data_IF_136176806382
#
_entry.id   IF_136176806382
#
_cell.length_a   1.000
_cell.length_b   1.000
_cell.length_c   1.000
_cell.angle_alpha   90.00
_cell.angle_beta   90.00
_cell.angle_gamma   90.00
#
_symmetry.space_group_name_H-M   'P 1'
#
loop_
_entity.id
_entity.type
_entity.pdbx_description
1 polymer ?
#
# COMPACT_ATOMS: atom_id res chain seq x y z
N UNK A 1 -33.31 9.62 43.36
CA UNK A 1 -33.65 9.64 44.85
C UNK A 1 -31.79 9.54 45.41
N UNK A 2 -31.18 10.27 45.42
CA UNK A 2 -30.29 10.59 46.92
C UNK A 2 -29.74 11.70 46.69
N UNK A 3 -29.58 12.45 47.72
CA UNK A 3 -29.23 13.66 47.86
C UNK A 3 -28.03 14.31 48.50
N UNK A 4 -27.70 15.00 47.77
CA UNK A 4 -26.31 15.46 47.63
C UNK A 4 -26.40 16.58 48.22
N UNK A 5 -26.05 16.84 50.05
CA UNK A 5 -25.93 18.01 51.08
C UNK A 5 -24.43 18.68 50.75
N UNK A 6 -24.55 19.96 50.82
CA UNK A 6 -23.23 20.39 50.37
C UNK A 6 -23.53 21.41 51.65
N UNK A 7 -22.23 20.80 52.97
CA UNK A 7 -21.96 21.46 53.98
C UNK A 7 -20.82 22.28 53.81
N UNK A 8 -21.41 23.84 53.45
CA UNK A 8 -20.03 24.17 53.78
C UNK A 8 -19.84 24.80 55.01
N UNK A 9 -19.34 23.73 55.79
CA UNK A 9 -18.27 24.39 56.92
C UNK A 9 -16.87 25.98 56.84
N UNK A 10 -17.62 26.86 56.83
CA UNK A 10 -16.63 27.95 57.05
C UNK A 10 -16.11 27.95 58.58
N UNK A 11 -15.05 27.08 58.72
CA UNK A 11 -14.48 27.33 60.21
C UNK A 11 -13.83 28.36 60.20
N UNK A 12 -14.11 29.33 60.66
CA UNK A 12 -13.51 30.76 61.22
C UNK A 12 -12.46 30.14 62.17
N UNK A 13 -11.64 30.39 61.48
CA UNK A 13 -10.29 29.84 62.41
C UNK A 13 -9.94 31.45 63.56
N UNK A 14 -10.31 31.31 64.85
CA UNK A 14 -10.26 32.61 65.48
C UNK A 14 -8.82 32.18 66.45
N UNK A 15 -7.84 32.70 65.72
CA UNK A 15 -6.38 32.51 66.13
C UNK A 15 -6.42 33.14 67.37
N UNK A 16 -6.72 32.27 68.81
CA UNK A 16 -6.67 32.55 69.89
C UNK A 16 -5.18 32.52 70.77
N UNK A 17 -5.08 33.95 70.54
CA UNK A 17 -3.68 34.67 71.60
C UNK A 17 -3.67 34.01 73.01
N UNK A 18 -2.89 32.91 73.05
CA UNK A 18 -2.11 32.35 74.37
C UNK A 18 -1.54 33.44 75.11
N UNK A 19 -2.06 33.72 76.52
CA UNK A 19 -1.52 34.96 77.03
C UNK A 19 0.03 34.51 77.29
N UNK A 20 0.69 34.10 77.00
CA UNK A 20 2.25 33.50 77.10
C UNK A 20 3.52 34.04 75.99
N UNK A 21 2.86 35.09 75.20
CA UNK A 21 3.53 35.31 74.24
C UNK A 21 4.26 35.27 73.32
N UNK A 22 4.54 33.42 73.69
CA UNK A 22 5.29 32.57 72.62
C UNK A 22 4.73 32.29 71.65
N UNK A 23 4.72 32.47 70.55
CA UNK A 23 4.16 32.12 69.16
C UNK A 23 4.36 30.88 68.96
N UNK A 24 3.42 29.73 69.27
CA UNK A 24 3.23 28.43 68.82
C UNK A 24 4.10 27.78 67.77
N UNK A 25 5.37 27.88 67.59
CA UNK A 25 6.05 27.87 65.88
C UNK A 25 6.00 25.84 65.95
N UNK A 26 5.43 25.13 67.12
CA UNK A 26 5.31 24.08 67.42
C UNK A 26 4.64 23.38 65.92
N UNK A 27 3.24 24.59 65.87
CA UNK A 27 1.87 24.03 65.07
C UNK A 27 2.51 24.27 63.74
N UNK A 28 3.39 25.19 63.20
CA UNK A 28 3.53 25.42 61.74
C UNK A 28 4.70 24.03 61.29
N UNK A 29 5.40 23.89 62.49
CA UNK A 29 6.69 23.00 61.67
C UNK A 29 5.91 20.91 61.74
N UNK A 30 5.32 20.99 62.70
CA UNK A 30 4.35 19.76 62.69
C UNK A 30 3.50 19.70 61.72
N UNK A 31 2.83 20.67 61.26
CA UNK A 31 2.23 21.09 59.38
C UNK A 31 3.00 20.47 58.52
N UNK A 32 4.17 20.72 58.39
CA UNK A 32 5.28 20.91 57.45
C UNK A 32 5.66 19.36 57.71
N UNK A 33 5.74 18.51 58.75
CA UNK A 33 5.98 17.18 58.67
C UNK A 33 4.91 16.16 58.05
N UNK A 34 3.65 16.73 58.52
CA UNK A 34 2.58 16.33 57.96
C UNK A 34 1.75 16.33 56.17
N UNK A 35 2.45 17.38 55.70
CA UNK A 35 2.53 17.78 54.30
C UNK A 35 3.70 17.01 53.71
N UNK A 36 5.02 16.88 54.20
CA UNK A 36 5.92 16.19 53.51
C UNK A 36 5.14 14.41 53.83
N UNK A 37 4.80 14.05 55.00
CA UNK A 37 3.94 12.78 54.50
C UNK A 37 2.78 12.71 53.68
N UNK A 38 2.05 13.94 53.37
CA UNK A 38 1.21 13.52 52.36
C UNK A 38 1.76 13.53 51.21
N UNK A 39 2.57 14.31 50.43
CA UNK A 39 3.18 14.69 49.47
C UNK A 39 3.85 13.61 49.15
N UNK A 40 4.79 12.38 50.26
CA UNK A 40 5.30 11.22 49.61
C UNK A 40 4.22 10.11 49.43
N UNK A 41 3.39 9.65 49.91
CA UNK A 41 2.61 8.97 50.11
C UNK A 41 2.17 9.22 48.68
N UNK A 42 1.35 10.64 48.61
CA UNK A 42 0.50 10.84 47.41
C UNK A 42 1.84 10.31 45.93
N UNK A 43 2.88 10.51 46.36
CA UNK A 43 4.11 10.30 44.92
C UNK A 43 4.22 9.09 45.07
N UNK A 44 4.34 8.09 46.21
CA UNK A 44 4.18 6.62 45.68
C UNK A 44 3.39 6.05 44.99
N UNK A 45 2.05 6.45 45.63
CA UNK A 45 1.01 6.19 44.79
C UNK A 45 0.74 6.71 43.59
N UNK A 46 1.30 7.79 43.24
CA UNK A 46 0.99 8.13 41.78
C UNK A 46 1.75 7.65 41.14
N UNK A 47 3.66 7.61 41.42
CA UNK A 47 4.40 6.22 40.86
C UNK A 47 3.77 5.09 40.64
N UNK A 48 3.81 4.20 41.79
CA UNK A 48 2.94 2.58 41.25
C UNK A 48 1.93 2.63 40.55
N UNK A 49 0.78 3.95 40.07
CA UNK A 49 -0.11 3.15 39.21
C UNK A 49 0.10 3.80 37.79
N UNK A 50 1.24 4.90 37.54
CA UNK A 50 1.48 5.13 36.72
C UNK A 50 2.76 4.18 35.61
N UNK A 51 3.52 4.33 36.66
CA UNK A 51 5.02 3.35 35.72
C UNK A 51 5.01 2.30 35.15
N UNK A 52 4.02 1.35 35.37
CA UNK A 52 3.55 -0.14 34.70
C UNK A 52 3.31 0.46 33.42
N UNK A 53 2.22 1.71 33.26
CA UNK A 53 1.13 2.14 31.80
C UNK A 53 2.77 2.78 31.30
N UNK A 54 3.49 3.99 31.92
CA UNK A 54 4.52 4.16 30.88
C UNK A 54 5.36 2.94 30.23
N UNK A 55 5.92 2.14 31.51
CA UNK A 55 6.66 0.46 30.78
C UNK A 55 5.67 0.16 29.73
N UNK A 56 4.58 -0.06 29.87
CA UNK A 56 3.55 -0.55 28.85
C UNK A 56 3.58 0.07 27.30
N UNK A 57 3.62 1.28 27.27
CA UNK A 57 3.86 2.54 26.25
C UNK A 57 5.17 2.23 25.37
N UNK A 58 5.85 2.51 26.31
CA UNK A 58 7.44 1.85 26.01
C UNK A 58 7.66 0.60 25.49
N UNK A 59 7.09 -0.26 26.05
CA UNK A 59 7.74 -1.72 25.28
C UNK A 59 6.66 -2.00 24.26
N UNK A 60 5.17 -1.07 24.15
CA UNK A 60 4.83 -1.51 23.02
C UNK A 60 4.90 -0.56 21.45
N UNK A 61 5.93 0.67 21.95
CA UNK A 61 6.20 1.80 21.10
C UNK A 61 7.63 1.33 20.58
N UNK A 62 8.60 0.37 21.44
CA UNK A 62 9.97 -0.39 21.31
C UNK A 62 9.45 -1.11 20.19
N UNK A 63 8.57 -2.31 20.36
CA UNK A 63 7.81 -3.42 19.68
C UNK A 63 7.11 -2.14 18.11
N UNK A 64 6.61 -1.54 17.86
CA UNK A 64 6.15 -1.01 16.60
C UNK A 64 6.84 0.17 15.90
N UNK A 65 8.00 0.59 16.67
CA UNK A 65 9.12 1.29 16.00
C UNK A 65 9.95 0.18 15.49
N UNK A 66 10.25 -1.02 16.29
CA UNK A 66 11.13 -2.09 15.88
C UNK A 66 10.74 -2.51 14.36
N UNK A 67 9.31 -3.27 14.74
CA UNK A 67 8.92 -3.65 13.68
C UNK A 67 9.19 -3.02 12.40
N UNK A 68 8.94 -1.29 12.03
CA UNK A 68 8.85 -0.84 11.41
C UNK A 68 10.54 -0.39 10.86
N UNK A 69 11.55 -0.52 12.05
CA UNK A 69 12.88 -0.45 11.44
C UNK A 69 13.24 -1.31 10.51
N UNK A 70 13.81 -0.50 9.27
CA UNK A 70 14.67 -1.33 8.15
C UNK A 70 13.69 -2.42 7.07
N UNK A 71 12.09 -1.59 7.03
CA UNK A 71 11.41 -3.10 6.39
C UNK A 71 12.06 -3.46 5.09
N UNK A 72 12.87 -3.13 4.59
CA UNK A 72 13.83 -3.49 3.40
C UNK A 72 14.56 -4.82 3.58
N UNK A 73 14.90 -4.96 4.65
CA UNK A 73 15.72 -6.09 5.30
C UNK A 73 14.48 -7.68 5.62
N UNK A 74 12.99 -7.34 5.59
CA UNK A 74 12.01 -8.12 5.32
C UNK A 74 11.64 -8.43 4.94
N UNK A 75 11.27 -7.43 3.58
CA UNK A 75 10.44 -7.46 2.38
C UNK A 75 11.07 -8.31 1.49
N UNK A 76 12.28 -8.95 1.62
CA UNK A 76 13.12 -9.78 0.73
C UNK A 76 12.49 -11.19 1.32
N UNK A 77 11.38 -11.36 1.68
CA UNK A 77 10.82 -12.42 2.05
C UNK A 77 9.19 -12.66 1.52
N UNK A 78 8.87 -11.42 0.73
CA UNK A 78 7.77 -11.45 0.50
C UNK A 78 8.00 -12.15 -0.95
N UNK A 79 7.40 -13.31 -1.24
CA UNK A 79 7.06 -13.79 -2.66
C UNK A 79 5.80 -13.19 -3.72
N UNK A 80 6.24 -12.67 -4.91
CA UNK A 80 5.51 -12.26 -5.86
C UNK A 80 5.50 -13.49 -7.05
N UNK A 81 4.24 -14.27 -7.37
CA UNK A 81 5.04 -14.48 -8.39
C UNK A 81 4.16 -14.24 -9.90
N UNK A 82 4.84 -14.06 -10.89
CA UNK A 82 5.14 -13.75 -12.37
C UNK A 82 4.93 -14.54 -13.38
N UNK A 83 3.93 -15.19 -14.22
CA UNK A 83 3.38 -15.67 -14.85
C UNK A 83 3.31 -14.66 -16.17
N UNK A 84 3.83 -15.55 -17.15
CA UNK A 84 3.23 -15.51 -18.70
C UNK A 84 2.76 -16.40 -19.23
N UNK A 85 1.04 -16.40 -19.78
CA UNK A 85 0.59 -16.66 -20.26
C UNK A 85 0.82 -16.38 -22.22
N UNK A 86 1.25 -15.40 -22.02
CA UNK A 86 1.33 -15.03 -23.85
C UNK A 86 2.57 -15.85 -24.53
N UNK A 87 3.72 -16.19 -23.82
CA UNK A 87 4.66 -16.67 -24.73
C UNK A 87 5.79 -16.31 -25.62
N UNK A 88 4.97 -15.44 -25.96
CA UNK A 88 5.72 -14.29 -27.23
C UNK A 88 6.00 -13.28 -26.97
N UNK A 89 6.61 -12.16 -27.92
CA UNK A 89 7.26 -11.03 -27.82
C UNK A 89 7.03 -9.68 -26.41
N UNK A 90 5.80 -9.67 -26.17
CA UNK A 90 5.08 -8.99 -25.35
C UNK A 90 5.06 -9.76 -23.50
N UNK A 91 5.16 -10.94 -23.47
CA UNK A 91 5.68 -12.09 -22.49
C UNK A 91 6.63 -12.02 -22.58
N UNK A 92 8.14 -11.60 -23.17
CA UNK A 92 9.48 -11.60 -23.31
C UNK A 92 9.49 -10.16 -22.59
N UNK A 93 9.30 -8.89 -23.31
CA UNK A 93 9.45 -7.79 -22.59
C UNK A 93 8.66 -7.75 -21.08
N UNK A 94 8.13 -8.49 -21.00
CA UNK A 94 7.27 -8.09 -19.60
C UNK A 94 8.45 -9.11 -18.40
N UNK A 95 8.83 -10.09 -18.94
CA UNK A 95 9.61 -10.97 -17.72
C UNK A 95 10.71 -10.03 -17.57
N UNK A 96 11.29 -9.39 -18.77
CA UNK A 96 12.51 -8.85 -18.56
C UNK A 96 12.42 -7.74 -17.50
N UNK A 97 11.37 -6.89 -17.58
CA UNK A 97 10.59 -5.48 -17.25
C UNK A 97 11.03 -6.37 -15.80
N UNK A 98 10.74 -7.10 -15.31
CA UNK A 98 9.91 -7.84 -13.70
C UNK A 98 11.71 -8.21 -13.07
N UNK A 99 12.98 -8.69 -14.52
CA UNK A 99 14.06 -8.77 -13.75
C UNK A 99 14.87 -7.70 -13.99
N UNK A 100 14.59 -7.04 -14.66
CA UNK A 100 15.25 -5.62 -14.54
C UNK A 100 14.98 -4.40 -13.54
N UNK A 101 13.63 -4.66 -13.40
CA UNK A 101 13.27 -3.61 -12.15
C UNK A 101 14.18 -4.60 -10.58
N UNK A 102 14.92 -3.71 -10.29
CA UNK A 102 15.60 -4.24 -9.33
C UNK A 102 14.85 -4.66 -8.16
N UNK A 103 14.78 -5.44 -7.37
CA UNK A 103 14.50 -5.47 -5.66
C UNK A 103 14.64 -3.90 -5.38
N UNK A 104 14.09 -3.08 -5.33
CA UNK A 104 14.47 -1.76 -4.88
C UNK A 104 14.71 -1.77 -3.52
N UNK A 105 14.87 -0.65 -2.72
CA UNK A 105 14.29 -0.42 -1.19
C UNK A 105 13.74 -1.54 -0.93
N UNK A 106 12.58 -2.08 -1.75
CA UNK A 106 11.58 -2.67 -1.00
C UNK A 106 11.46 -4.17 -2.19
N UNK A 107 12.58 -4.97 -1.60
CA UNK A 107 13.10 -6.04 -2.27
C UNK A 107 12.09 -6.79 -2.36
N UNK A 108 11.02 -7.10 -3.18
CA UNK A 108 10.05 -8.41 -2.96
C UNK A 108 11.03 -9.00 -3.71
N UNK A 109 10.39 -10.82 -3.81
CA UNK A 109 11.37 -11.95 -4.11
C UNK A 109 10.27 -12.17 -5.43
N UNK A 110 10.29 -12.38 -6.77
CA UNK A 110 9.90 -12.47 -7.93
C UNK A 110 10.16 -14.21 -7.93
N UNK A 111 9.06 -14.72 -8.07
CA UNK A 111 9.00 -15.93 -8.52
C UNK A 111 8.42 -15.64 -9.85
N UNK A 112 9.40 -16.43 -10.84
CA UNK A 112 8.89 -17.05 -12.24
C UNK A 112 8.47 -18.26 -12.28
N UNK A 113 6.95 -18.46 -12.75
CA UNK A 113 6.10 -19.72 -13.01
C UNK A 113 5.69 -19.94 -14.49
N UNK A 114 5.89 -20.71 -14.81
CA UNK A 114 4.95 -21.54 -16.20
C UNK A 114 3.57 -21.46 -15.43
N UNK A 115 2.34 -21.11 -16.95
CA UNK A 115 1.67 -21.43 -17.01
C UNK A 115 0.79 -23.00 -16.26
N UNK A 116 1.48 -23.87 -16.57
CA UNK A 116 1.50 -25.30 -16.37
C UNK A 116 1.87 -26.10 -15.00
N UNK A 117 2.36 -25.14 -14.04
CA UNK A 117 2.27 -24.87 -12.62
C UNK A 117 1.40 -24.37 -11.79
N UNK A 118 0.35 -23.79 -12.67
CA UNK A 118 -0.88 -23.90 -12.14
C UNK A 118 -2.53 -23.91 -12.65
N UNK A 119 -2.35 -25.29 -13.25
CA UNK A 119 -2.91 -26.07 -14.22
C UNK A 119 -3.61 -24.61 -15.38
N UNK A 120 -2.52 -24.34 -15.57
CA UNK A 120 -3.47 -23.42 -16.95
C UNK A 120 -4.69 -22.53 -16.72
N UNK A 121 -5.31 -22.30 -15.30
CA UNK A 121 -6.68 -22.06 -14.99
C UNK A 121 -6.31 -20.67 -14.34
N UNK A 122 -7.00 -19.50 -14.21
CA UNK A 122 -7.36 -18.61 -13.44
C UNK A 122 -7.55 -18.38 -12.17
N UNK A 123 -8.49 -19.48 -12.03
CA UNK A 123 -8.88 -19.63 -10.50
C UNK A 123 -7.69 -20.69 -9.54
N UNK A 124 -6.82 -21.27 -10.06
CA UNK A 124 -5.82 -21.91 -9.65
C UNK A 124 -4.95 -21.36 -9.31
N UNK A 125 -4.66 -20.01 -9.98
CA UNK A 125 -3.91 -18.73 -9.57
C UNK A 125 -4.57 -18.42 -8.48
N UNK A 126 -5.79 -18.26 -8.51
CA UNK A 126 -6.20 -17.50 -6.93
C UNK A 126 -6.10 -18.25 -5.53
N UNK A 127 -6.11 -19.63 -6.42
CA UNK A 127 -5.98 -20.49 -4.55
C UNK A 127 -4.67 -20.45 -4.60
N UNK A 128 -3.82 -20.12 -5.12
CA UNK A 128 -2.31 -19.90 -4.52
C UNK A 128 -2.15 -19.04 -3.82
N UNK A 129 -2.95 -17.55 -4.08
CA UNK A 129 -3.13 -16.50 -3.42
C UNK A 129 -3.21 -16.70 -2.24
N UNK A 130 -4.58 -17.51 -2.00
CA UNK A 130 -5.25 -17.86 -0.92
C UNK A 130 -4.74 -18.47 -0.13
N UNK A 131 -3.82 -19.86 -0.42
CA UNK A 131 -3.54 -20.16 0.25
C UNK A 131 -2.43 -19.89 1.14
N UNK A 132 -2.13 -19.25 0.92
CA UNK A 132 -0.68 -18.22 1.35
C UNK A 132 1.09 -18.60 0.78
N UNK A 133 1.00 -19.32 -0.72
CA UNK A 133 2.07 -19.72 -1.12
C UNK A 133 2.90 -18.45 -1.80
N UNK A 134 2.03 -17.13 -1.76
CA UNK A 134 2.90 -16.50 -2.48
C UNK A 134 1.48 -15.02 -1.75
N UNK A 135 2.43 -13.87 -2.22
CA UNK A 135 1.64 -12.51 -1.71
C UNK A 135 0.76 -11.74 -2.35
N UNK A 136 0.97 -12.05 -4.03
CA UNK A 136 0.45 -11.65 -4.94
C UNK A 136 0.93 -12.46 -6.79
N UNK A 137 0.31 -12.46 -7.06
CA UNK A 137 0.35 -12.77 -8.51
C UNK A 137 -0.01 -11.52 -9.41
N UNK A 138 1.08 -11.85 -11.03
CA UNK A 138 1.02 -11.10 -11.57
C UNK A 138 1.02 -11.99 -13.21
N UNK A 139 -0.05 -12.02 -13.87
CA UNK A 139 -0.40 -12.55 -15.28
C UNK A 139 -0.29 -11.60 -16.36
N UNK A 140 0.28 -12.08 -17.22
CA UNK A 140 0.38 -11.79 -18.90
C UNK A 140 -0.64 -12.60 -18.77
N UNK A 141 -1.97 -11.93 -19.50
CA UNK A 141 -3.15 -12.93 -20.24
C UNK A 141 -2.49 -13.64 -21.85
N UNK A 142 -3.50 -14.95 -22.07
CA UNK A 142 -3.22 -15.22 -23.53
C UNK A 142 -3.25 -14.52 -24.14
N UNK A 143 -2.37 -14.67 -25.63
CA UNK A 143 -2.98 -14.00 -26.98
C UNK A 143 -2.69 -12.13 -27.04
N UNK A 144 -1.83 -12.05 -25.74
CA UNK A 144 -1.53 -10.28 -25.63
C UNK A 144 -0.79 -9.47 -26.82
N UNK A 145 0.23 -10.36 -27.13
CA UNK A 145 1.01 -10.04 -28.17
C UNK A 145 0.04 -10.22 -29.90
N UNK A 146 -0.65 -11.41 -29.82
CA UNK A 146 -1.50 -11.46 -31.26
C UNK A 146 -2.33 -10.26 -31.17
N UNK A 147 -3.50 -9.89 -29.83
CA UNK A 147 -3.92 -8.97 -29.85
C UNK A 147 -3.47 -7.53 -29.98
N UNK A 148 -2.68 -6.94 -29.86
CA UNK A 148 -1.52 -5.67 -29.78
C UNK A 148 -1.39 -5.79 -31.36
N UNK A 149 -1.02 -6.62 -32.23
CA UNK A 149 -0.45 -6.80 -33.48
C UNK A 149 -1.87 -6.52 -34.45
N UNK A 150 -2.88 -7.25 -34.50
CA UNK A 150 -4.07 -7.18 -34.82
C UNK A 150 -4.38 -6.12 -34.68
N UNK A 151 -4.40 -4.91 -33.71
CA UNK A 151 -4.99 -3.58 -33.93
C UNK A 151 -3.97 -2.82 -34.22
N UNK A 152 -2.48 -2.76 -34.48
CA UNK A 152 -1.78 -2.40 -35.12
C UNK A 152 -1.82 -2.92 -36.73
N UNK A 153 -2.01 -3.87 -36.97
CA UNK A 153 -2.62 -3.56 -38.21
C UNK A 153 -3.92 -3.05 -38.82
N UNK A 154 -4.69 -3.33 -38.05
CA UNK A 154 -6.00 -2.73 -38.22
C UNK A 154 -6.07 -1.18 -38.01
N UNK A 155 -4.62 -0.33 -37.19
CA UNK A 155 -4.65 0.77 -37.29
C UNK A 155 -4.12 1.10 -38.80
N UNK A 156 -3.16 0.26 -39.57
CA UNK A 156 -2.35 0.67 -40.55
C UNK A 156 -3.86 0.94 -41.54
N UNK A 157 -4.27 -0.43 -42.00
CA UNK A 157 -5.15 -0.97 -42.80
C UNK A 157 -6.97 -0.11 -43.00
N UNK A 158 -6.97 0.54 -41.38
CA UNK A 158 -8.07 1.07 -41.24
C UNK A 158 -8.97 2.23 -42.20
N UNK A 159 -10.17 2.03 -43.13
CA UNK A 159 -11.13 3.13 -43.56
C UNK A 159 -11.87 3.82 -42.25
N UNK A 160 -12.21 3.10 -41.44
CA UNK A 160 -12.97 3.14 -40.42
C UNK A 160 -11.94 4.02 -38.55
N UNK A 161 -12.74 4.32 -37.96
CA UNK A 161 -12.18 4.22 -36.41
C UNK A 161 -12.00 3.07 -35.98
N UNK A 162 -10.53 2.92 -35.35
CA UNK A 162 -10.14 1.88 -34.83
C UNK A 162 -10.32 2.05 -32.94
N UNK A 163 -11.00 1.32 -32.33
CA UNK A 163 -11.05 1.37 -30.99
C UNK A 163 -9.97 0.04 -30.45
N UNK A 164 -9.70 0.72 -28.87
CA UNK A 164 -8.88 -0.01 -27.95
C UNK A 164 -9.02 -1.57 -27.80
N UNK A 165 -7.47 -2.36 -27.89
CA UNK A 165 -7.75 -4.08 -28.31
C UNK A 165 -8.50 -4.23 -26.72
N UNK A 166 -8.39 -3.77 -25.95
CA UNK A 166 -8.36 -4.18 -24.24
C UNK A 166 -9.27 -3.69 -23.54
N UNK A 167 -10.48 -3.23 -24.27
CA UNK A 167 -11.41 -2.46 -23.81
C UNK A 167 -11.94 -3.37 -22.53
N UNK A 168 -12.13 -4.88 -23.16
CA UNK A 168 -12.90 -5.55 -21.84
C UNK A 168 -12.17 -6.27 -20.95
N UNK A 169 -10.96 -6.07 -21.46
CA UNK A 169 -9.87 -7.57 -20.79
C UNK A 169 -8.72 -7.02 -21.17
N UNK A 170 -7.92 -6.73 -19.96
CA UNK A 170 -6.96 -5.73 -19.13
C UNK A 170 -5.82 -7.00 -19.92
N UNK A 171 -4.82 -6.54 -20.50
CA UNK A 171 -3.76 -7.53 -20.73
C UNK A 171 -3.06 -8.51 -19.41
N UNK A 172 -2.51 -7.13 -18.42
CA UNK A 172 -1.87 -7.70 -16.86
C UNK A 172 -3.20 -7.75 -16.34
N UNK A 173 -3.22 -9.20 -15.49
CA UNK A 173 -4.32 -9.39 -14.74
C UNK A 173 -3.32 -9.41 -12.89
N UNK A 174 -3.32 -8.76 -11.78
CA UNK A 174 -2.60 -8.71 -10.97
C UNK A 174 -3.59 -9.23 -9.45
N UNK A 175 -3.72 -10.40 -9.16
CA UNK A 175 -4.31 -11.07 -8.05
C UNK A 175 -3.41 -10.80 -6.65
N UNK A 176 -4.13 -10.54 -5.31
CA UNK A 176 -4.24 -10.05 -4.13
C UNK A 176 -4.47 -10.13 -3.54
N UNK A 177 -4.12 -10.24 -2.02
CA UNK A 177 -5.57 -10.47 -1.18
C UNK A 177 -4.66 -9.18 0.01
N UNK A 178 -5.94 -8.47 0.36
CA UNK A 178 -5.88 -7.58 1.28
C UNK A 178 -6.41 -8.23 3.04
N UNK A 179 -7.00 -9.06 2.51
CA UNK A 179 -7.28 -10.00 4.27
C UNK A 179 -6.27 -10.13 5.30
N UNK A 180 -4.98 -10.43 4.41
CA UNK A 180 -3.86 -10.60 5.26
C UNK A 180 -3.22 -9.74 6.12
N UNK A 181 -2.95 -8.76 5.02
CA UNK A 181 -2.85 -7.43 5.66
C UNK A 181 -2.65 -6.11 4.80
N UNK A 182 -4.02 -5.52 4.61
CA UNK A 182 -4.01 -4.64 4.00
C UNK A 182 -2.49 -3.18 3.77
N UNK A 183 -2.06 -3.06 4.97
CA UNK A 183 -0.65 -2.12 4.98
C UNK A 183 0.53 -2.38 4.22
N UNK A 184 0.50 -4.18 4.85
CA UNK A 184 1.71 -4.50 3.86
C UNK A 184 1.82 -4.59 2.25
N UNK A 185 0.03 -5.07 1.86
CA UNK A 185 0.05 -4.87 0.98
C UNK A 185 -0.10 -3.53 -0.35
N UNK A 186 -0.05 -2.76 0.28
CA UNK A 186 -0.59 -1.23 -0.19
C UNK A 186 1.06 -0.47 -0.43
N UNK A 187 2.23 -1.05 0.44
CA UNK A 187 3.04 0.12 1.15
C UNK A 187 4.10 -0.79 0.07
N UNK A 188 4.25 -1.82 0.45
CA UNK A 188 5.18 -3.66 0.08
C UNK A 188 5.00 -4.30 -0.77
N UNK A 189 3.73 -4.78 -1.45
CA UNK A 189 3.67 -5.56 -2.43
C UNK A 189 3.61 -4.68 -3.74
N UNK A 190 2.32 -3.53 -4.07
CA UNK A 190 1.76 -3.63 -5.02
C UNK A 190 2.53 -2.31 -5.79
N UNK A 191 3.17 -1.21 -5.18
CA UNK A 191 4.11 -0.55 -5.68
C UNK A 191 5.58 -0.94 -6.19
N UNK A 192 6.16 -2.14 -5.57
CA UNK A 192 6.98 -2.56 -6.86
C UNK A 192 6.24 -3.30 -7.96
N UNK A 193 5.05 -3.82 -7.92
CA UNK A 193 4.89 -4.51 -9.00
C UNK A 193 4.51 -3.48 -9.78
N UNK A 194 3.48 -2.30 -9.50
CA UNK A 194 3.25 -1.17 -10.19
C UNK A 194 4.63 -0.72 -11.07
N UNK A 195 5.44 -0.42 -10.73
CA UNK A 195 6.90 0.05 -11.32
C UNK A 195 7.55 -0.94 -12.32
N UNK A 196 7.64 -2.58 -11.77
CA UNK A 196 7.71 -3.47 -12.87
C UNK A 196 6.67 -3.40 -14.42
N UNK A 197 5.73 -3.17 -14.19
CA UNK A 197 4.59 -2.93 -15.13
C UNK A 197 4.70 -1.65 -15.99
N UNK A 198 5.50 -0.12 -15.49
CA UNK A 198 5.38 0.69 -15.97
C UNK A 198 6.70 0.42 -16.88
N UNK A 199 7.90 -0.25 -16.50
CA UNK A 199 9.14 -0.57 -16.90
C UNK A 199 8.65 -1.56 -17.88
N UNK A 200 8.05 -2.16 -18.21
CA UNK A 200 7.50 -3.25 -19.18
C UNK A 200 7.18 -2.14 -20.28
N UNK A 201 5.86 -1.44 -19.75
CA UNK A 201 5.28 -0.60 -20.60
C UNK A 201 5.79 0.19 -21.25
N UNK A 202 7.02 1.47 -20.33
CA UNK A 202 7.98 1.61 -21.52
C UNK A 202 9.05 0.93 -22.05
N UNK A 203 9.88 -0.29 -22.07
CA UNK A 203 10.33 -1.33 -22.64
C UNK A 203 9.03 -1.37 -24.67
N UNK A 204 8.42 -2.03 -24.16
CA UNK A 204 7.32 -2.80 -25.05
C UNK A 204 6.78 -1.58 -25.84
N UNK A 205 6.39 -0.23 -25.56
CA UNK A 205 5.67 0.92 -25.84
C UNK A 205 6.87 1.41 -26.94
N UNK A 206 8.30 1.56 -26.26
CA UNK A 206 9.33 2.04 -27.81
C UNK A 206 9.03 1.31 -29.01
N UNK A 207 9.26 -0.14 -28.33
CA UNK A 207 9.10 -1.14 -29.82
C UNK A 207 7.70 -0.76 -30.87
N UNK A 208 6.93 -0.76 -29.85
CA UNK A 208 5.63 -0.28 -30.57
C UNK A 208 5.19 1.06 -31.54
N UNK A 209 5.59 1.79 -30.75
CA UNK A 209 6.30 3.43 -31.69
C UNK A 209 7.45 2.87 -32.91
N UNK A 210 8.03 2.36 -32.37
CA UNK A 210 9.07 2.41 -33.75
C UNK A 210 8.40 1.86 -34.60
N UNK A 211 7.85 0.49 -34.86
CA UNK A 211 6.85 -0.16 -35.21
C UNK A 211 6.17 0.30 -36.33
N UNK A 212 5.15 1.32 -35.27
CA UNK A 212 4.24 2.36 -36.09
C UNK A 212 4.94 3.46 -36.86
N UNK A 213 5.99 3.60 -36.42
CA UNK A 213 6.55 4.87 -37.42
C UNK A 213 7.00 4.59 -38.69
N UNK A 214 7.53 3.53 -38.57
CA UNK A 214 8.61 2.64 -39.89
C UNK A 214 6.93 2.42 -40.77
N UNK A 215 6.03 2.06 -40.18
CA UNK A 215 4.98 1.57 -40.86
C UNK A 215 4.54 2.94 -41.77
N UNK A 216 3.89 3.61 -40.79
CA UNK A 216 3.39 5.04 -41.33
C UNK A 216 4.04 5.95 -42.26
N UNK A 217 5.77 5.54 -42.19
CA UNK A 217 6.23 6.40 -43.39
C UNK A 217 6.54 5.43 -44.47
N UNK A 218 6.10 4.39 -44.53
CA UNK A 218 6.07 3.60 -45.71
C UNK A 218 4.47 4.05 -46.19
N UNK A 219 3.55 3.96 -45.80
CA UNK A 219 2.34 4.11 -46.65
C UNK A 219 1.53 5.08 -46.66
N UNK A 220 2.58 6.54 -46.13
CA UNK A 220 2.56 7.97 -47.01
C UNK A 220 2.41 8.20 -48.03
N UNK A 221 3.33 7.22 -48.68
CA UNK A 221 3.45 7.50 -50.04
C UNK A 221 2.12 7.18 -51.38
N UNK A 222 0.97 6.65 -50.86
CA UNK A 222 -0.40 6.39 -51.47
C UNK A 222 -1.58 6.90 -51.41
N UNK A 223 -1.81 7.64 -50.14
CA UNK A 223 -3.20 7.31 -49.62
C UNK A 223 -4.02 8.79 -49.48
N UNK A 224 -4.99 9.06 -49.97
CA UNK A 224 -6.30 9.44 -49.64
C UNK A 224 -6.44 10.02 -48.15
N UNK A 225 -6.11 8.90 -47.33
CA UNK A 225 -6.10 8.63 -45.64
C UNK A 225 -5.81 8.95 -44.73
N UNK A 226 -4.94 10.07 -45.10
CA UNK A 226 -3.47 10.66 -43.97
C UNK A 226 -4.35 10.89 -42.77
N UNK A 227 -5.09 11.64 -42.41
CA UNK A 227 -6.06 12.45 -41.72
C UNK A 227 -6.89 11.03 -40.88
N UNK A 228 -7.32 10.17 -41.26
CA UNK A 228 -8.32 8.78 -40.76
C UNK A 228 -6.57 8.10 -40.01
N UNK A 229 -5.40 7.87 -40.32
CA UNK A 229 -4.06 7.22 -39.83
C UNK A 229 -3.80 8.14 -38.67
N UNK A 230 -3.67 9.33 -38.78
CA UNK A 230 -3.90 10.07 -37.65
C UNK A 230 -4.23 10.42 -36.66
N UNK A 231 -5.81 10.21 -37.14
CA UNK A 231 -6.73 10.25 -35.96
C UNK A 231 -6.57 8.75 -35.30
N UNK A 232 -6.40 7.67 -35.94
CA UNK A 232 -6.21 6.30 -35.23
C UNK A 232 -5.20 6.39 -34.32
N UNK A 233 -3.94 6.96 -35.25
CA UNK A 233 -2.66 7.32 -34.42
C UNK A 233 -3.00 7.72 -32.95
N UNK A 234 -3.74 9.00 -33.25
CA UNK A 234 -3.82 9.57 -31.65
C UNK A 234 -4.69 9.15 -30.80
N UNK A 235 -5.95 8.35 -30.99
CA UNK A 235 -6.58 7.45 -30.04
C UNK A 235 -5.84 6.17 -29.72
N UNK A 236 -4.76 5.72 -30.43
CA UNK A 236 -4.10 4.61 -29.84
C UNK A 236 -2.89 4.97 -29.13
N UNK A 237 -2.80 6.30 -28.71
CA UNK A 237 -1.63 7.07 -27.93
C UNK A 237 -1.64 6.51 -26.25
N UNK A 238 -2.74 5.99 -26.21
CA UNK A 238 -2.76 5.33 -24.67
C UNK A 238 -2.31 3.74 -24.70
N UNK A 239 -2.36 2.89 -26.01
CA UNK A 239 -1.54 1.88 -26.51
C UNK A 239 -0.28 2.02 -25.95
N UNK A 240 0.19 2.96 -27.06
CA UNK A 240 1.61 3.51 -26.81
C UNK A 240 2.39 3.84 -25.52
N UNK A 241 1.13 4.12 -24.58
CA UNK A 241 2.09 4.80 -23.62
C UNK A 241 1.90 3.48 -21.99
N UNK A 242 0.96 2.60 -22.58
CA UNK A 242 0.93 1.93 -21.48
C UNK A 242 0.25 0.76 -22.37
N UNK A 243 1.20 -0.26 -23.06
CA UNK A 243 0.73 -2.00 -23.70
C UNK A 243 0.04 -2.34 -22.79
N UNK A 244 0.51 -2.60 -21.21
CA UNK A 244 0.14 -3.15 -20.52
C UNK A 244 -0.43 -3.17 -18.91
N UNK A 245 -1.89 -2.76 -19.53
CA UNK A 245 -3.01 -2.23 -18.38
C UNK A 245 -3.25 -3.14 -17.73
N UNK A 246 -2.94 -2.88 -16.07
CA UNK A 246 -3.79 -4.17 -15.33
C UNK A 246 -4.26 -3.99 -14.92
N UNK A 247 -5.07 -4.94 -14.49
CA UNK A 247 -6.44 -5.29 -13.67
C UNK A 247 -5.92 -5.73 -12.87
N UNK A 248 -6.57 -5.05 -11.35
CA UNK A 248 -6.19 -5.56 -10.14
C UNK A 248 -7.45 -5.98 -9.18
N UNK A 249 -7.17 -7.32 -9.17
CA UNK A 249 -8.29 -8.25 -8.59
C UNK A 249 -7.53 -8.42 -7.16
N UNK A 250 -8.67 -8.08 -6.01
CA UNK A 250 -8.41 -7.98 -4.36
C UNK A 250 -9.32 -9.19 -4.03
N UNK A 251 -8.60 -10.43 -3.87
CA UNK A 251 -9.62 -11.62 -3.07
C UNK A 251 -10.25 -11.54 -2.31
N UNK A 252 -9.58 -10.85 -1.05
CA UNK A 252 -10.46 -11.05 0.43
C UNK A 252 -10.52 -9.29 0.37
N UNK A 253 -11.67 -8.26 0.38
CA UNK A 253 -11.45 -6.84 0.84
C UNK A 253 -10.95 -6.60 2.30
N UNK A 254 -10.32 -6.41 2.43
CA UNK A 254 -9.71 -6.31 4.03
C UNK A 254 -11.03 -5.24 4.94
N UNK A 255 -11.52 -6.11 6.16
CA UNK A 255 -12.51 -5.47 6.68
C UNK A 255 -12.37 -3.88 6.85
N UNK A 256 -13.25 -3.34 6.71
CA UNK A 256 -13.00 -1.33 7.21
C UNK A 256 -12.37 -1.42 8.61
N UNK A 257 -12.35 -2.14 9.55
CA UNK A 257 -11.96 -1.79 10.87
C UNK A 257 -10.22 -1.14 11.48
N UNK A 258 -9.65 -0.52 10.03
CA UNK A 258 -8.14 -0.30 9.99
C UNK A 258 -8.30 1.46 9.69
N UNK A 259 -9.71 1.49 8.93
CA UNK A 259 -10.39 2.97 8.36
C UNK A 259 -10.72 3.98 9.41
N UNK A 260 -10.97 3.63 10.97
CA UNK A 260 -11.57 4.56 11.45
C UNK A 260 -11.12 5.34 12.72
N UNK A 261 -9.37 5.14 12.28
CA UNK A 261 -8.96 6.13 13.13
C UNK A 261 -8.01 6.83 12.26
N UNK A 262 -8.25 7.39 11.11
CA UNK A 262 -7.67 7.87 10.05
C UNK A 262 -8.52 9.11 9.65
N UNK A 263 -10.36 9.39 9.78
CA UNK A 263 -10.78 9.95 9.64
C UNK A 263 -10.75 11.38 10.41
N UNK A 264 -10.11 12.06 10.81
CA UNK A 264 -9.97 13.48 11.18
C UNK A 264 -8.96 14.22 12.07
N UNK A 265 -7.75 14.02 11.16
CA UNK A 265 -6.74 15.20 11.58
C UNK A 265 -6.54 16.34 10.38
N UNK A 266 -7.91 17.38 10.73
CA UNK A 266 -7.34 18.30 10.00
C UNK A 266 -6.37 19.36 10.72
#
# INVERSE_FOLDING_TARGET
MLKHQQSTRNSAHTLALDSTGTRDFDHVWSSRKEIATLRSVFGYQWIIGHAPLWIFIFVVCAFYLGAGHNPNQYTGNIDVAVVDFDGEQAGGFFLDAFRATPPGNLTLRWRYKYPNDYGNSVNEIQQAVDDGQVWAIVVLRPNTTSTINKSLLALINSTTLVTYPFVNTPPVLVIYDEGRNAFTQNIFVLPPIRAAIATANNQYGQTLRTTIISNLSFTSRSSTNRTLQLQNTLRLQHLLANPFVAEYNNIHRALPYVGLFESNII
#
